data_IF_628775738211
#
_entry.id   IF_628775738211
#
_cell.length_a   1.000
_cell.length_b   1.000
_cell.length_c   1.000
_cell.angle_alpha   90.00
_cell.angle_beta   90.00
_cell.angle_gamma   90.00
#
_symmetry.space_group_name_H-M   'P 1'
#
loop_
_entity.id
_entity.type
_entity.pdbx_description
1 polymer ?
#
# COMPACT_ATOMS: atom_id res chain seq x y z
N UNK A 1 -12.18 1.03 22.01
CA UNK A 1 -11.41 -0.09 21.96
C UNK A 1 -12.10 -0.82 22.50
N UNK A 2 -12.30 -1.39 23.75
CA UNK A 2 -12.95 -2.27 24.97
C UNK A 2 -13.76 -3.23 23.78
N UNK A 3 -14.76 -2.81 23.34
CA UNK A 3 -15.73 -3.03 22.14
C UNK A 3 -14.96 -4.48 21.31
N UNK A 4 -13.95 -3.79 20.67
CA UNK A 4 -12.84 -4.10 19.19
C UNK A 4 -11.93 -5.09 19.67
N UNK A 5 -11.25 -5.02 21.11
CA UNK A 5 -9.96 -5.35 21.19
C UNK A 5 -8.73 -4.85 21.38
N UNK A 6 -8.14 -4.64 21.52
CA UNK A 6 -6.35 -4.47 21.00
C UNK A 6 -5.62 -5.60 20.41
N UNK A 7 -4.83 -5.50 19.57
CA UNK A 7 -4.55 -3.95 18.80
C UNK A 7 -5.94 -3.52 17.69
N UNK A 8 -5.45 -2.40 17.74
CA UNK A 8 -6.90 -1.56 16.42
C UNK A 8 -5.86 -0.67 15.58
N UNK A 9 -6.29 -0.30 14.61
CA UNK A 9 -6.30 0.99 13.68
C UNK A 9 -7.02 1.75 13.94
N UNK A 10 -6.18 2.94 14.46
CA UNK A 10 -6.79 4.50 14.33
C UNK A 10 -6.59 5.07 13.16
N UNK A 11 -7.83 5.55 12.55
CA UNK A 11 -7.05 6.35 10.76
C UNK A 11 -8.62 7.52 11.05
N UNK A 12 -7.72 9.07 10.73
CA UNK A 12 -8.96 10.01 10.18
C UNK A 12 -9.61 9.48 9.39
N UNK A 13 -10.88 9.92 8.99
CA UNK A 13 -12.21 10.11 8.17
C UNK A 13 -11.30 10.52 6.46
N UNK A 14 -10.65 11.39 6.41
CA UNK A 14 -10.09 11.82 5.13
C UNK A 14 -8.73 11.88 5.55
N UNK A 15 -7.94 11.87 3.99
CA UNK A 15 -6.33 12.00 3.91
C UNK A 15 -5.94 10.89 3.15
N UNK A 16 -4.60 10.79 2.85
CA UNK A 16 -4.45 9.97 2.00
C UNK A 16 -2.59 9.64 2.49
N UNK A 17 -2.05 8.37 1.67
CA UNK A 17 -0.58 8.17 2.15
C UNK A 17 -0.85 7.73 3.78
N UNK A 18 -1.14 7.01 3.82
CA UNK A 18 -1.66 6.65 5.44
C UNK A 18 -1.79 7.75 6.81
N UNK A 19 -1.06 9.15 6.13
CA UNK A 19 -1.22 10.21 6.77
C UNK A 19 -2.11 10.06 8.21
N UNK A 20 -1.96 10.00 9.17
CA UNK A 20 -2.60 10.23 10.49
C UNK A 20 -3.24 8.46 11.11
N UNK A 21 -2.43 7.49 10.07
CA UNK A 21 -2.90 5.84 10.36
C UNK A 21 -2.05 5.34 11.23
N UNK A 22 -2.42 4.96 12.36
CA UNK A 22 -1.38 4.51 13.53
C UNK A 22 -2.16 3.07 13.92
N UNK A 23 -1.48 1.99 14.16
CA UNK A 23 -1.44 0.60 14.76
C UNK A 23 -1.05 1.49 16.52
N UNK A 24 -2.45 0.35 17.26
CA UNK A 24 -2.25 0.47 18.38
C UNK A 24 -2.63 -0.20 19.07
N UNK A 25 -1.83 -0.49 20.41
CA UNK A 25 -1.34 -1.78 21.08
C UNK A 25 -1.71 -1.97 22.35
N UNK A 26 -2.05 -0.52 23.12
CA UNK A 26 -2.96 -0.06 24.29
C UNK A 26 -3.11 1.21 24.31
N UNK A 27 -3.61 1.31 25.63
CA UNK A 27 -4.66 2.31 25.91
C UNK A 27 -3.91 3.95 25.63
N UNK A 28 -2.98 3.80 26.36
CA UNK A 28 -2.08 5.16 26.24
C UNK A 28 -1.74 5.56 25.11
N UNK A 29 -1.52 4.37 23.78
CA UNK A 29 -1.08 4.67 22.62
C UNK A 29 -2.54 5.05 21.81
N UNK A 30 -3.68 4.58 22.35
CA UNK A 30 -4.90 4.61 21.40
C UNK A 30 -5.33 6.22 22.15
N UNK A 31 -5.02 6.89 22.65
CA UNK A 31 -5.32 7.96 23.15
C UNK A 31 -4.26 9.19 22.34
N UNK A 32 -3.42 8.88 22.58
CA UNK A 32 -2.59 9.38 21.66
C UNK A 32 -2.65 9.46 20.20
N UNK A 33 -3.20 8.15 19.47
CA UNK A 33 -3.49 8.46 18.26
C UNK A 33 -4.64 9.00 17.55
N UNK A 34 -5.88 9.10 18.81
CA UNK A 34 -6.96 9.73 18.75
C UNK A 34 -6.89 11.09 18.72
N UNK A 35 -6.00 11.41 19.23
CA UNK A 35 -5.59 13.38 19.62
C UNK A 35 -4.78 13.84 18.13
N UNK A 36 -3.87 12.74 17.62
CA UNK A 36 -3.46 13.19 16.20
C UNK A 36 -4.16 13.04 15.25
N UNK A 37 -5.46 11.85 15.28
CA UNK A 37 -5.85 11.79 14.36
C UNK A 37 -7.55 12.96 14.27
N UNK A 38 -7.87 13.67 15.68
CA UNK A 38 -8.76 14.65 15.25
C UNK A 38 -8.13 15.85 14.90
N UNK A 39 -6.99 16.17 15.05
CA UNK A 39 -6.18 17.25 14.59
C UNK A 39 -6.45 17.59 13.07
N UNK A 40 -6.83 16.23 12.38
CA UNK A 40 -6.92 16.20 11.13
C UNK A 40 -7.95 16.20 10.41
N UNK A 41 -9.01 15.67 11.33
CA UNK A 41 -10.39 15.53 10.80
C UNK A 41 -11.38 15.36 12.00
N UNK A 42 -12.83 15.83 11.67
CA UNK A 42 -13.74 15.73 12.92
C UNK A 42 -14.33 13.98 13.44
N UNK A 43 -13.97 13.09 12.13
CA UNK A 43 -14.61 11.84 12.25
C UNK A 43 -13.19 10.92 12.03
N UNK A 44 -12.93 10.05 13.31
CA UNK A 44 -12.46 9.06 13.00
C UNK A 44 -12.93 7.59 12.98
N UNK A 45 -12.30 6.42 12.09
CA UNK A 45 -12.38 5.36 12.52
C UNK A 45 -11.37 4.71 13.04
N UNK A 46 -11.85 3.95 13.66
CA UNK A 46 -11.44 2.63 14.55
C UNK A 46 -11.77 1.21 14.46
N UNK A 47 -10.51 0.57 13.71
CA UNK A 47 -11.09 -0.90 13.36
C UNK A 47 -10.01 -1.79 13.67
N UNK A 48 -10.56 -3.29 13.34
CA UNK A 48 -9.20 -4.40 13.61
C UNK A 48 -8.35 -4.30 12.73
N UNK A 49 -6.99 -4.34 13.09
CA UNK A 49 -6.14 -4.79 12.12
C UNK A 49 -6.27 -5.89 11.18
N UNK A 50 -6.16 -5.94 10.19
CA UNK A 50 -6.17 -7.27 8.86
C UNK A 50 -5.09 -7.49 8.64
N UNK A 51 -4.11 -8.98 8.92
CA UNK A 51 -3.21 -9.53 8.26
C UNK A 51 -3.14 -10.39 7.14
N UNK A 52 -1.78 -10.03 6.36
CA UNK A 52 -1.88 -10.95 4.84
C UNK A 52 -0.89 -9.55 4.17
N UNK A 53 -1.25 -10.24 2.52
CA UNK A 53 -0.85 -9.43 1.77
C UNK A 53 -1.07 -8.22 1.30
N UNK A 54 -0.79 -7.09 1.35
CA UNK A 54 -0.99 -5.95 0.72
C UNK A 54 -1.29 -5.74 -1.36
N UNK A 55 -2.52 -5.56 -1.57
CA UNK A 55 -2.34 -5.84 -2.88
C UNK A 55 -3.29 -4.51 -3.69
N UNK A 56 -3.26 -4.16 -4.93
CA UNK A 56 -3.87 -2.88 -5.29
C UNK A 56 -4.19 -3.72 -6.84
N UNK A 57 -5.31 -3.27 -7.28
CA UNK A 57 -5.88 -3.91 -8.42
C UNK A 57 -6.63 -2.34 -9.09
N UNK A 58 -5.91 -2.52 -10.31
CA UNK A 58 -6.48 -1.31 -11.08
C UNK A 58 -7.69 -2.11 -12.38
N UNK A 59 -8.42 -0.71 -12.07
CA UNK A 59 -9.69 -1.81 -12.85
C UNK A 59 -10.13 -0.33 -14.17
N UNK A 60 -10.27 -1.03 -15.53
CA UNK A 60 -10.65 -0.03 -16.17
C UNK A 60 -11.78 -0.71 -17.29
N UNK A 61 -13.24 -0.04 -16.55
CA UNK A 61 -14.32 -0.66 -17.01
C UNK A 61 -14.19 -1.94 -17.11
N UNK A 62 -14.07 -3.00 -18.11
CA UNK A 62 -14.57 -4.83 -17.19
C UNK A 62 -13.21 -5.23 -17.63
N UNK A 63 -11.89 -4.68 -17.17
CA UNK A 63 -10.94 -5.02 -17.72
C UNK A 63 -9.56 -4.75 -16.42
N UNK A 64 -8.79 -5.35 -15.85
CA UNK A 64 -7.74 -5.56 -15.13
C UNK A 64 -6.31 -4.73 -15.98
N UNK A 65 -6.13 -3.25 -15.08
CA UNK A 65 -4.90 -2.74 -16.13
C UNK A 65 -3.90 -3.48 -15.54
N UNK A 66 -3.72 -3.56 -14.25
CA UNK A 66 -2.58 -4.09 -13.39
C UNK A 66 -3.17 -4.28 -11.88
N UNK A 67 -2.67 -5.33 -11.85
CA UNK A 67 -2.57 -5.90 -10.02
C UNK A 67 -0.78 -5.72 -9.56
N UNK A 68 -0.76 -5.46 -8.40
CA UNK A 68 0.44 -5.68 -7.88
C UNK A 68 0.27 -5.79 -6.47
N UNK A 69 0.82 -6.02 -5.61
CA UNK A 69 1.57 -6.44 -4.28
C UNK A 69 2.37 -5.33 -3.93
N UNK A 70 1.85 -4.61 -2.97
CA UNK A 70 2.68 -3.78 -2.09
C UNK A 70 3.25 -4.21 -0.52
N UNK A 71 4.88 -3.75 -1.21
CA UNK A 71 5.12 -4.25 0.29
C UNK A 71 5.89 -2.87 1.37
N UNK A 72 5.54 -3.21 2.51
CA UNK A 72 6.46 -1.83 3.10
C UNK A 72 7.39 -1.77 3.28
N UNK A 73 8.22 -0.54 3.58
CA UNK A 73 9.05 0.12 3.48
C UNK A 73 9.83 -1.06 4.07
N UNK A 74 11.28 -1.71 3.68
CA UNK A 74 12.02 -2.84 4.43
C UNK A 74 13.28 -3.11 3.90
N UNK A 75 14.13 -3.57 4.55
CA UNK A 75 15.65 -3.89 4.22
C UNK A 75 15.46 -5.33 4.28
N UNK A 76 16.74 -6.28 3.28
CA UNK A 76 16.71 -7.39 3.38
C UNK A 76 18.87 -7.27 3.59
N UNK A 77 18.81 -7.67 4.74
CA UNK A 77 19.96 -8.06 5.48
C UNK A 77 20.84 -8.97 4.84
N UNK A 78 22.55 -8.31 4.56
CA UNK A 78 23.46 -8.85 4.08
C UNK A 78 24.42 -9.91 4.94
N UNK A 79 23.93 -9.64 6.42
CA UNK A 79 24.58 -10.63 7.65
C UNK A 79 25.96 -9.44 8.24
N UNK A 80 25.99 -8.70 7.54
CA UNK A 80 27.29 -7.43 7.70
C UNK A 80 27.41 -5.92 8.03
N UNK A 81 25.73 -4.98 7.57
CA UNK A 81 25.55 -4.03 7.42
C UNK A 81 23.83 -3.66 8.60
N UNK A 82 24.29 -2.61 8.89
CA UNK A 82 23.49 -2.34 9.93
C UNK A 82 21.89 -1.86 9.08
N UNK A 83 20.74 -1.83 9.77
CA UNK A 83 19.74 -1.20 9.08
C UNK A 83 19.76 -0.04 8.59
N UNK A 84 20.36 1.15 9.40
CA UNK A 84 20.35 2.61 8.71
C UNK A 84 21.73 2.54 7.66
N UNK A 85 22.41 1.51 7.63
CA UNK A 85 23.50 1.26 6.44
C UNK A 85 22.40 1.03 5.29
N UNK A 86 21.87 -0.50 5.08
CA UNK A 86 21.15 -1.02 4.39
C UNK A 86 19.81 0.10 4.04
N UNK A 87 19.26 0.57 4.73
CA UNK A 87 17.93 1.62 4.64
C UNK A 87 18.67 2.88 3.31
N UNK A 88 19.72 3.49 3.77
CA UNK A 88 20.72 4.21 2.97
C UNK A 88 21.13 4.00 1.97
N UNK A 89 21.60 3.03 1.89
CA UNK A 89 21.80 2.07 0.21
C UNK A 89 20.20 2.19 -0.40
N UNK A 90 19.37 1.72 0.08
CA UNK A 90 18.00 1.68 -1.01
C UNK A 90 17.59 2.76 -1.28
N UNK A 91 17.40 3.91 -0.38
CA UNK A 91 17.64 5.43 -0.59
C UNK A 91 18.35 6.12 -2.03
N UNK A 92 19.55 5.58 -1.94
CA UNK A 92 20.59 5.97 -2.99
C UNK A 92 20.18 5.35 -4.35
N UNK A 93 19.39 3.64 -4.40
CA UNK A 93 19.04 3.06 -5.28
C UNK A 93 17.63 4.13 -6.13
N UNK A 94 17.02 4.65 -5.11
CA UNK A 94 15.60 5.40 -5.42
C UNK A 94 16.16 6.25 -6.20
N UNK A 95 17.40 7.07 -6.23
CA UNK A 95 17.27 8.18 -6.24
C UNK A 95 18.04 7.76 -7.69
N UNK A 96 19.11 7.27 -7.85
CA UNK A 96 19.24 6.77 -9.32
C UNK A 96 18.42 6.30 -10.07
N UNK A 97 17.37 5.68 -9.66
CA UNK A 97 15.98 4.95 -10.43
C UNK A 97 14.90 5.87 -10.87
N UNK A 98 15.23 7.34 -10.71
CA UNK A 98 14.39 8.50 -10.57
C UNK A 98 12.95 8.30 -10.26
N UNK A 99 12.91 7.55 -9.11
CA UNK A 99 11.87 7.16 -8.25
C UNK A 99 11.64 7.79 -7.15
N UNK A 100 10.32 8.46 -7.62
CA UNK A 100 9.69 9.57 -6.76
C UNK A 100 9.98 8.89 -5.71
N UNK A 101 10.53 8.97 -4.73
CA UNK A 101 10.08 8.53 -3.29
C UNK A 101 10.34 9.52 -2.31
N UNK A 102 9.33 9.97 -1.15
CA UNK A 102 9.30 10.94 -0.06
C UNK A 102 10.11 9.70 1.51
N UNK A 103 10.98 8.91 0.70
CA UNK A 103 11.52 7.68 1.73
C UNK A 103 12.33 9.19 2.73
N UNK A 104 12.12 9.20 3.81
CA UNK A 104 12.62 9.77 5.15
C UNK A 104 13.09 8.94 5.46
N UNK A 105 14.30 8.55 6.07
CA UNK A 105 14.96 7.59 6.97
C UNK A 105 14.48 8.01 8.58
N UNK A 106 14.38 9.05 8.98
CA UNK A 106 14.41 9.99 10.11
C UNK A 106 12.29 9.68 10.75
N UNK A 107 11.94 8.90 9.64
CA UNK A 107 10.39 8.88 10.14
C UNK A 107 10.26 8.16 11.32
N UNK A 108 10.10 9.16 12.19
CA UNK A 108 9.46 8.82 13.86
C UNK A 108 8.44 7.27 13.86
N UNK A 109 8.15 7.15 12.68
CA UNK A 109 7.65 5.03 12.53
C UNK A 109 8.22 4.45 12.60
N UNK A 110 9.27 4.39 11.96
CA UNK A 110 10.42 3.75 11.86
C UNK A 110 11.35 3.35 13.36
N UNK A 111 11.32 4.30 14.04
CA UNK A 111 11.78 3.68 15.24
C UNK A 111 10.80 3.02 16.50
N UNK A 112 9.82 3.59 15.99
CA UNK A 112 8.37 2.61 16.61
C UNK A 112 8.42 1.37 16.37
N UNK A 113 8.31 0.38 14.94
CA UNK A 113 8.04 -0.63 14.41
C UNK A 113 9.63 -1.45 14.48
N UNK A 114 10.61 -0.55 14.68
CA UNK A 114 11.83 -1.36 15.03
C UNK A 114 11.65 -1.71 16.31
N UNK A 115 11.62 -1.16 17.32
CA UNK A 115 11.32 -0.91 19.08
C UNK A 115 10.23 -2.30 19.33
N UNK A 116 9.25 -2.21 18.65
CA UNK A 116 8.23 -3.25 18.46
C UNK A 116 8.79 -4.89 18.22
N UNK A 117 10.22 -5.02 17.34
CA UNK A 117 10.62 -6.25 16.84
C UNK A 117 11.96 -6.24 17.47
N UNK A 118 12.59 -5.33 18.64
CA UNK A 118 13.45 -5.53 19.38
C UNK A 118 14.60 -5.02 18.54
N UNK A 119 14.48 -4.52 17.54
CA UNK A 119 15.48 -3.89 16.60
C UNK A 119 15.31 -2.61 17.22
N UNK A 120 16.63 -2.06 16.47
CA UNK A 120 17.29 -0.64 16.27
C UNK A 120 17.74 -0.05 15.15
N UNK A 121 18.07 0.51 14.55
CA UNK A 121 18.54 1.24 13.77
C UNK A 121 20.10 0.63 13.22
N UNK A 122 21.02 0.48 14.44
CA UNK A 122 22.41 -0.17 14.65
C UNK A 122 22.21 -1.72 14.45
N UNK A 123 21.26 -2.19 14.37
CA UNK A 123 21.00 -3.97 14.44
C UNK A 123 21.81 -4.44 13.02
N UNK A 124 22.30 -5.19 13.00
CA UNK A 124 22.72 -5.89 11.50
C UNK A 124 21.36 -7.67 11.62
N UNK A 125 20.93 -7.33 10.41
CA UNK A 125 19.80 -8.40 10.44
C UNK A 125 20.85 -9.45 9.85
N UNK A 126 20.63 -10.82 9.98
CA UNK A 126 20.92 -11.94 9.25
C UNK A 126 20.75 -12.12 7.66
N UNK A 127 21.65 -12.54 7.09
CA UNK A 127 21.95 -12.48 5.75
C UNK A 127 20.45 -13.30 5.16
N UNK A 128 19.94 -12.21 4.02
CA UNK A 128 18.26 -12.81 3.77
C UNK A 128 17.28 -12.38 4.92
N UNK A 129 17.26 -11.89 5.55
CA UNK A 129 16.28 -11.80 6.86
C UNK A 129 15.53 -10.27 6.71
N UNK A 130 14.56 -9.91 6.24
CA UNK A 130 13.86 -9.53 5.77
C UNK A 130 13.49 -8.71 7.03
N UNK A 131 13.61 -7.33 7.03
CA UNK A 131 13.15 -6.18 8.22
C UNK A 131 12.37 -5.19 7.65
N UNK A 132 11.29 -5.37 7.97
CA UNK A 132 9.51 -4.20 8.00
C UNK A 132 10.41 -3.13 8.76
N UNK A 133 10.26 -2.05 8.26
CA UNK A 133 10.68 -0.80 8.68
C UNK A 133 9.15 0.34 8.65
N UNK A 134 8.40 -0.10 8.02
CA UNK A 134 6.61 0.37 8.30
C UNK A 134 5.91 -0.29 8.31
N UNK A 135 4.72 -0.05 9.15
CA UNK A 135 3.26 -1.22 8.95
C UNK A 135 2.56 -1.07 7.24
N UNK A 136 2.84 0.11 6.78
CA UNK A 136 1.97 0.93 5.39
C UNK A 136 2.78 0.33 4.41
N UNK A 137 1.56 -0.35 3.37
CA UNK A 137 2.33 -0.34 2.05
C UNK A 137 2.96 0.56 1.25
N UNK A 138 2.88 1.44 1.30
CA UNK A 138 2.98 3.02 0.73
C UNK A 138 4.66 2.91 0.14
N UNK A 139 4.13 3.06 -1.72
CA UNK A 139 5.11 3.03 -2.43
C UNK A 139 6.12 4.39 -2.43
N UNK A 140 5.36 5.62 -1.90
CA UNK A 140 5.78 6.55 -2.06
C UNK A 140 6.33 6.87 -0.39
N UNK A 141 6.63 6.23 0.38
CA UNK A 141 7.42 5.74 1.33
C UNK A 141 8.47 5.19 1.42
N UNK A 142 8.36 4.48 0.21
CA UNK A 142 9.63 3.97 -0.15
C UNK A 142 9.23 2.34 -0.01
N UNK A 143 8.26 1.67 0.42
CA UNK A 143 7.68 0.20 0.08
C UNK A 143 8.38 0.12 -1.27
N UNK A 144 8.20 -1.03 -1.40
CA UNK A 144 8.47 -1.99 -2.98
C UNK A 144 7.38 -2.49 -3.75
N UNK A 145 6.96 -2.67 -4.61
CA UNK A 145 6.04 -3.58 -5.27
C UNK A 145 6.59 -4.72 -6.35
N UNK A 146 5.54 -5.57 -6.34
CA UNK A 146 5.42 -6.59 -7.30
C UNK A 146 4.76 -6.43 -8.36
N UNK A 147 4.81 -6.72 -9.65
CA UNK A 147 3.56 -7.08 -10.92
C UNK A 147 3.04 -8.23 -10.76
N UNK A 148 1.68 -8.81 -10.24
CA UNK A 148 1.28 -9.75 -9.96
C UNK A 148 -0.01 -9.88 -11.14
N UNK A 149 -0.21 -8.47 -12.08
CA UNK A 149 -1.05 -8.47 -13.13
C UNK A 149 -1.20 -9.80 -13.62
N UNK A 150 -0.36 -10.45 -14.16
CA UNK A 150 -0.45 -11.70 -15.32
C UNK A 150 -0.51 -12.68 -14.41
N UNK A 151 -1.07 -13.08 -12.65
CA UNK A 151 -0.75 -13.73 -11.54
C UNK A 151 -2.14 -13.76 -10.96
N UNK A 152 -2.29 -12.87 -11.03
CA UNK A 152 -3.64 -12.68 -10.61
C UNK A 152 -5.12 -13.46 -10.53
N UNK A 153 -5.65 -14.56 -9.51
CA UNK A 153 -6.76 -15.32 -9.92
C UNK A 153 -8.00 -15.00 -10.63
N UNK A 154 -8.66 -15.72 -11.53
CA UNK A 154 -9.70 -14.75 -12.37
C UNK A 154 -10.95 -14.81 -11.57
N UNK A 155 -10.97 -15.05 -10.37
CA UNK A 155 -11.96 -14.84 -9.13
C UNK A 155 -11.75 -13.60 -8.36
N UNK A 156 -10.40 -13.32 -8.27
CA UNK A 156 -10.13 -11.48 -7.92
C UNK A 156 -10.43 -10.81 -8.52
N UNK A 157 -9.77 -10.90 -10.27
CA UNK A 157 -9.84 -9.83 -10.89
C UNK A 157 -11.51 -10.02 -11.03
N UNK A 158 -12.46 -10.57 -11.74
CA UNK A 158 -14.03 -10.94 -11.76
C UNK A 158 -14.64 -9.80 -10.54
N UNK A 159 -14.61 -10.13 -9.29
CA UNK A 159 -14.14 -9.49 -8.21
C UNK A 159 -14.20 -7.82 -7.81
N UNK A 160 -13.08 -7.60 -8.32
CA UNK A 160 -12.35 -6.58 -8.47
C UNK A 160 -13.67 -5.23 -9.76
N UNK A 161 -13.85 -6.00 -10.90
CA UNK A 161 -14.11 -5.63 -11.97
C UNK A 161 -16.36 -4.96 -11.61
N UNK A 162 -16.75 -6.48 -10.72
CA UNK A 162 -17.99 -6.18 -10.32
C UNK A 162 -18.05 -5.49 -9.37
N UNK A 163 -16.98 -5.14 -8.39
CA UNK A 163 -16.82 -3.97 -7.11
C UNK A 163 -16.69 -2.32 -7.93
N UNK A 164 -16.29 -2.76 -9.11
CA UNK A 164 -15.99 -1.23 -9.52
C UNK A 164 -17.65 -0.60 -10.22
N UNK A 165 -18.29 -1.83 -10.97
CA UNK A 165 -19.49 -1.37 -11.59
C UNK A 165 -20.68 -0.99 -10.20
N UNK A 166 -20.71 -2.05 -9.17
CA UNK A 166 -21.66 -1.75 -7.91
C UNK A 166 -21.03 -0.51 -7.31
N UNK A 167 -19.92 0.08 -7.37
CA UNK A 167 -19.44 1.94 -7.15
C UNK A 167 -19.65 2.26 -8.26
N UNK A 168 -20.15 2.30 -9.28
CA UNK A 168 -20.98 3.52 -10.47
C UNK A 168 -19.45 3.84 -10.65
N UNK A 169 -18.13 3.55 -10.95
CA UNK A 169 -16.86 3.97 -11.12
C UNK A 169 -16.69 2.73 -13.11
N UNK A 170 -15.88 4.00 -13.30
CA UNK A 170 -15.42 3.46 -14.37
C UNK A 170 -13.78 2.91 -14.68
N UNK A 171 -13.14 3.56 -13.74
CA UNK A 171 -11.62 3.49 -13.41
C UNK A 171 -11.76 3.85 -11.67
N UNK A 172 -10.77 2.69 -11.13
CA UNK A 172 -10.78 2.43 -9.82
C UNK A 172 -9.57 1.46 -9.43
N UNK A 173 -8.76 2.15 -8.07
CA UNK A 173 -7.93 1.29 -7.29
C UNK A 173 -8.50 0.87 -6.56
N UNK A 174 -8.67 -0.78 -6.42
CA UNK A 174 -9.25 -1.56 -5.44
C UNK A 174 -8.00 -2.08 -4.37
N UNK A 175 -7.71 -1.62 -2.93
CA UNK A 175 -7.00 -1.96 -1.86
C UNK A 175 -7.33 -3.78 -1.63
N UNK A 176 -6.83 -4.48 -1.59
CA UNK A 176 -7.28 -5.69 -0.51
C UNK A 176 -6.32 -6.05 -0.08
N UNK A 177 -6.82 -6.56 1.31
CA UNK A 177 -5.47 -7.54 1.86
C UNK A 177 -5.71 -8.95 1.51
N UNK A 178 -5.30 -9.83 1.54
CA UNK A 178 -5.35 -11.14 1.46
C UNK A 178 -4.69 -12.30 2.21
N UNK A 179 -5.58 -12.89 2.69
CA UNK A 179 -5.02 -13.69 3.66
C UNK A 179 -4.38 -15.10 3.01
N UNK A 180 -3.37 -15.21 2.39
CA UNK A 180 -2.35 -16.04 1.34
C UNK A 180 -2.38 -15.15 -0.22
N UNK A 181 -2.46 -15.62 -1.38
CA UNK A 181 -2.27 -15.16 -2.58
C UNK A 181 -2.75 -14.66 -3.59
N UNK A 182 -2.90 -14.11 -4.19
CA UNK A 182 -3.91 -12.87 -5.08
C UNK A 182 -4.13 -13.91 -6.49
N UNK A 183 -3.02 -14.68 -6.39
CA UNK A 183 -2.89 -16.06 -7.50
C UNK A 183 -3.68 -17.06 -7.00
N UNK A 184 -4.28 -17.50 -6.16
CA UNK A 184 -5.33 -18.74 -5.47
C UNK A 184 -6.56 -17.99 -5.48
N UNK A 185 -7.29 -19.08 -5.69
CA UNK A 185 -8.68 -19.22 -5.31
C UNK A 185 -8.85 -18.05 -3.92
N UNK A 186 -10.10 -17.08 -4.29
CA UNK A 186 -10.45 -16.43 -2.87
C UNK A 186 -11.17 -17.09 -1.99
N UNK A 187 -10.36 -17.17 -0.51
CA UNK A 187 -10.75 -17.66 0.74
C UNK A 187 -10.92 -16.42 1.26
N UNK A 188 -10.09 -16.40 2.20
CA UNK A 188 -9.87 -15.20 3.11
C UNK A 188 -9.40 -14.21 2.98
N UNK A 189 -10.07 -12.68 2.91
CA UNK A 189 -9.51 -11.35 2.34
C UNK A 189 -10.49 -10.26 2.73
N UNK A 190 -9.37 -8.96 2.66
CA UNK A 190 -10.62 -7.93 3.26
C UNK A 190 -10.50 -6.80 2.05
N UNK A 191 -11.54 -5.59 1.94
CA UNK A 191 -11.27 -4.20 0.99
C UNK A 191 -10.75 -3.62 1.65
N UNK A 192 -9.52 -3.43 1.59
CA UNK A 192 -9.27 -1.89 1.79
C UNK A 192 -9.68 -0.33 2.42
N UNK A 193 -9.83 -0.52 1.17
CA UNK A 193 -10.16 1.17 0.28
C UNK A 193 -10.57 1.28 -1.28
N UNK A 194 -11.33 1.86 -1.81
CA UNK A 194 -11.62 2.12 -3.30
C UNK A 194 -11.65 3.46 -3.64
N UNK A 195 -10.57 3.54 -4.77
CA UNK A 195 -10.06 4.40 -5.09
C UNK A 195 -10.30 5.06 -6.59
N UNK A 196 -11.30 6.01 -6.44
CA UNK A 196 -11.73 6.37 -8.02
C UNK A 196 -10.52 7.14 -8.89
N UNK A 197 -9.35 7.50 -7.94
CA UNK A 197 -8.07 7.83 -9.31
C UNK A 197 -6.84 7.32 -8.45
N UNK A 198 -6.78 6.71 -9.01
CA UNK A 198 -5.87 5.62 -8.71
C UNK A 198 -4.38 6.43 -8.99
N UNK A 199 -3.37 6.61 -8.49
CA UNK A 199 -2.34 6.92 -9.32
C UNK A 199 -1.51 5.83 -9.71
N UNK A 200 -0.95 6.13 -10.80
CA UNK A 200 -0.44 5.17 -11.48
C UNK A 200 1.24 5.63 -11.95
N UNK A 201 1.93 6.60 -11.48
CA UNK A 201 2.89 7.00 -11.58
C UNK A 201 4.05 6.34 -11.33
N UNK A 202 4.14 5.51 -9.91
CA UNK A 202 4.79 4.57 -9.56
C UNK A 202 4.73 2.93 -10.46
N UNK A 203 3.43 2.84 -10.78
CA UNK A 203 3.47 1.34 -11.71
C UNK A 203 4.12 1.85 -12.87
N UNK A 204 3.72 3.27 -13.67
CA UNK A 204 4.71 3.09 -14.89
C UNK A 204 6.15 3.03 -14.72
N UNK A 205 6.69 3.76 -13.63
CA UNK A 205 8.05 3.30 -13.41
C UNK A 205 8.89 2.49 -13.21
N UNK A 206 8.27 0.89 -13.26
CA UNK A 206 8.87 -0.33 -12.71
C UNK A 206 9.64 -0.73 -13.78
N UNK A 207 8.81 -0.41 -15.21
CA UNK A 207 9.47 -0.63 -16.58
C UNK A 207 8.65 -0.38 -17.84
N UNK A 208 9.25 -0.43 -19.22
CA UNK A 208 8.78 -0.27 -20.40
C UNK A 208 7.21 -0.43 -20.56
N UNK A 209 6.94 -1.90 -20.50
CA UNK A 209 5.67 -2.37 -20.71
C UNK A 209 4.98 -2.03 -19.50
N UNK A 210 5.28 -1.96 -18.49
CA UNK A 210 4.20 -0.76 -17.39
C UNK A 210 4.43 0.63 -17.86
N UNK A 211 5.01 1.23 -18.60
CA UNK A 211 4.61 2.55 -19.16
C UNK A 211 3.58 2.62 -20.20
N UNK A 212 3.92 1.58 -20.76
CA UNK A 212 3.26 1.48 -22.33
C UNK A 212 1.45 1.07 -21.34
N UNK A 213 1.60 0.49 -20.75
CA UNK A 213 0.00 -0.14 -20.10
C UNK A 213 -0.82 1.31 -19.57
N UNK A 214 0.05 2.24 -18.56
CA UNK A 214 -0.27 3.30 -18.42
C UNK A 214 -0.57 4.34 -19.36
N UNK A 215 0.25 4.17 -20.63
CA UNK A 215 0.32 5.47 -21.96
C UNK A 215 -1.44 4.77 -22.38
N UNK A 216 -1.85 3.81 -22.95
CA UNK A 216 -2.33 3.05 -23.09
C UNK A 216 -3.90 3.06 -22.52
N UNK A 217 -3.61 3.40 -21.19
CA UNK A 217 -5.20 3.50 -20.73
C UNK A 217 -5.52 5.11 -20.39
N UNK A 218 -4.63 6.17 -20.13
CA UNK A 218 -5.00 7.44 -20.36
C UNK A 218 -5.55 7.38 -21.90
N UNK A 219 -4.76 7.32 -22.91
CA UNK A 219 -5.29 7.03 -24.39
C UNK A 219 -6.75 6.68 -24.32
N UNK A 220 -7.13 5.69 -23.60
CA UNK A 220 -8.08 5.02 -23.74
C UNK A 220 -9.56 6.19 -23.24
N UNK A 221 -8.93 6.75 -21.61
CA UNK A 221 -9.90 7.29 -20.75
C UNK A 221 -10.09 8.71 -21.67
N UNK A 222 -9.10 9.52 -22.66
CA UNK A 222 -9.04 10.44 -23.23
C UNK A 222 -9.91 10.43 -24.85
N UNK A 223 -10.10 9.08 -25.16
CA UNK A 223 -10.87 8.90 -26.72
C UNK A 223 -12.43 9.08 -25.68
N UNK A 224 -12.54 8.68 -24.59
CA UNK A 224 -14.26 8.17 -23.98
C UNK A 224 -14.28 10.13 -23.56
N UNK A 225 -13.66 10.58 -23.39
CA UNK A 225 -13.65 11.95 -22.78
C UNK A 225 -14.51 13.12 -23.95
N UNK A 226 -13.63 12.50 -25.18
CA UNK A 226 -13.79 13.12 -26.54
C UNK A 226 -15.15 12.69 -27.22
N UNK A 227 -15.69 11.45 -26.59
CA UNK A 227 -16.76 10.94 -27.66
C UNK A 227 -17.87 10.27 -26.92
N UNK A 228 -18.74 11.63 -25.93
CA UNK A 228 -19.87 10.68 -24.89
C UNK A 228 -21.12 10.14 -25.35
N UNK A 229 -21.56 10.24 -26.82
CA UNK A 229 -22.11 9.32 -27.93
C UNK A 229 -21.88 7.90 -27.77
N UNK A 230 -21.63 7.54 -26.91
CA UNK A 230 -20.96 5.76 -27.05
C UNK A 230 -21.84 4.98 -25.72
N UNK A 231 -22.76 5.98 -25.47
CA UNK A 231 -23.71 5.76 -24.07
C UNK A 231 -24.91 5.28 -24.26
#
# INVERSE_FOLDING_TARGET
AEKIGLPVIVKPNAGSQGVGVALVHNKREFYAAMRRAFVSDRVVLVQKPVRGKDYRVVVLDDKIISAYERIPLNVVGNGRSTIARLLDAKRKAFVASSRSSRLNAMDPRIAVKLKHQGLTLNSIPAKGQRVFLLDNANLSTGGDSLDVTMAIHPAFAKFAIDLTRDMGLRLCGVDLMIDGDISEKPDKFWILEINSAPGLDHYAKIGKAQEKIVEDLYTEVLRHMENPARL
#
